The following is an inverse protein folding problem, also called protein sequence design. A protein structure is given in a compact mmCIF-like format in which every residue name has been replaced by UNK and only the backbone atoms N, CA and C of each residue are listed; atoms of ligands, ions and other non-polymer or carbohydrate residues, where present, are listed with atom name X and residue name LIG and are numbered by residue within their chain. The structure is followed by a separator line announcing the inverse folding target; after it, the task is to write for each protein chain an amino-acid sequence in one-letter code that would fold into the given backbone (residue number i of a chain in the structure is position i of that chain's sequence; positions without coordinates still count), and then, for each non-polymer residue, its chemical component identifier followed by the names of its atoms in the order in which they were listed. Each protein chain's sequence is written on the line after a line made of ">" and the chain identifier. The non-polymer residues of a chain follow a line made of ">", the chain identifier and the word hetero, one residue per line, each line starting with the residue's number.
data_IF_513164937343
#
_entry.id   IF_513164937343
#
_cell.length_a   1.000
_cell.length_b   1.000
_cell.length_c   1.000
_cell.angle_alpha   90.00
_cell.angle_beta   90.00
_cell.angle_gamma   90.00
#
_symmetry.space_group_name_H-M   'P 1'
#
loop_
_entity.id
_entity.type
_entity.pdbx_description
1 polymer ?
#
# COMPACT_ATOMS: atom_id res chain seq x y z
N UNK A 1 -0.52 13.96 -5.54
CA UNK A 1 0.62 13.16 -6.12
C UNK A 1 0.47 12.99 -7.62
N UNK A 2 1.30 13.91 -8.38
CA UNK A 2 1.03 13.96 -9.75
C UNK A 2 1.89 12.49 -10.68
N UNK A 3 0.73 11.14 -9.97
CA UNK A 3 1.84 9.73 -9.95
C UNK A 3 2.20 9.06 -11.33
N UNK A 4 1.57 9.67 -12.35
CA UNK A 4 1.98 9.51 -13.42
C UNK A 4 2.89 10.63 -14.17
N UNK A 5 3.27 11.89 -13.64
CA UNK A 5 3.74 12.35 -14.17
C UNK A 5 5.46 11.86 -13.89
N UNK A 6 5.98 11.77 -15.37
CA UNK A 6 7.43 11.83 -15.30
C UNK A 6 8.58 12.70 -15.01
N UNK A 7 8.67 14.50 -15.21
CA UNK A 7 8.65 15.68 -14.12
C UNK A 7 7.66 16.64 -14.07
N UNK A 8 8.64 17.77 -13.68
CA UNK A 8 7.59 19.16 -13.42
C UNK A 8 6.53 19.23 -14.33
N UNK A 9 7.07 19.22 -15.66
CA UNK A 9 6.13 19.85 -16.67
C UNK A 9 5.21 19.12 -17.31
N UNK A 10 4.76 17.87 -16.76
CA UNK A 10 3.70 16.92 -17.72
C UNK A 10 2.22 17.49 -16.54
N UNK A 11 2.50 18.20 -15.97
CA UNK A 11 1.04 18.46 -14.75
C UNK A 11 0.62 17.49 -13.90
N UNK A 12 -0.89 17.36 -13.80
CA UNK A 12 -1.40 16.60 -13.42
C UNK A 12 -2.68 15.81 -14.05
N UNK A 13 -2.93 15.98 -14.64
CA UNK A 13 -4.31 15.75 -15.88
C UNK A 13 -3.87 15.23 -16.77
N UNK A 14 -4.64 13.96 -17.40
CA UNK A 14 -4.57 13.15 -18.30
C UNK A 14 -5.96 13.01 -19.18
N UNK A 15 -5.95 13.28 -20.33
CA UNK A 15 -6.74 13.00 -21.26
C UNK A 15 -7.40 11.05 -20.99
N UNK A 16 -8.92 11.24 -20.41
CA UNK A 16 -9.30 9.82 -20.04
C UNK A 16 -10.51 9.33 -20.25
N UNK A 17 -10.90 8.57 -20.97
CA UNK A 17 -12.03 7.96 -21.18
C UNK A 17 -12.78 8.03 -20.24
N UNK A 18 -14.12 8.20 -19.65
CA UNK A 18 -14.51 7.90 -18.78
C UNK A 18 -15.33 6.52 -19.09
N UNK A 19 -15.48 5.89 -20.09
CA UNK A 19 -16.09 4.53 -20.35
C UNK A 19 -15.15 3.26 -19.58
N UNK A 20 -13.88 3.81 -19.63
CA UNK A 20 -12.95 2.61 -18.80
C UNK A 20 -12.82 2.80 -17.26
N UNK A 21 -13.71 3.62 -16.49
CA UNK A 21 -14.23 3.22 -15.43
C UNK A 21 -15.25 2.61 -15.23
N UNK A 22 -15.56 1.70 -15.81
CA UNK A 22 -16.87 0.56 -15.80
C UNK A 22 -16.43 -0.28 -14.48
N UNK A 23 -17.48 -0.34 -13.57
CA UNK A 23 -17.78 -0.74 -12.43
C UNK A 23 -17.77 -2.16 -12.54
N UNK A 24 -17.39 -3.37 -11.89
CA UNK A 24 -17.26 -4.38 -12.19
C UNK A 24 -18.54 -5.15 -12.93
N UNK A 25 -17.80 -6.09 -14.14
CA UNK A 25 -19.36 -6.95 -14.41
C UNK A 25 -19.94 -7.90 -13.45
N UNK A 26 -21.04 -7.48 -13.74
CA UNK A 26 -22.17 -8.21 -12.76
C UNK A 26 -22.00 -9.97 -13.70
N UNK A 27 -22.04 -10.89 -12.89
CA UNK A 27 -22.11 -12.31 -13.48
C UNK A 27 -23.51 -13.26 -12.61
N UNK A 28 -24.14 -13.28 -13.02
CA UNK A 28 -25.25 -14.09 -12.86
C UNK A 28 -25.04 -15.94 -13.09
N UNK A 29 -24.95 -16.59 -11.63
CA UNK A 29 -24.24 -18.09 -12.22
C UNK A 29 -25.12 -18.75 -12.30
N UNK A 30 -25.10 -19.79 -13.49
CA UNK A 30 -26.01 -20.71 -13.51
C UNK A 30 -25.50 -22.34 -14.07
N UNK A 31 -25.47 -22.78 -12.59
CA UNK A 31 -25.41 -23.45 -11.71
C UNK A 31 -26.45 -24.71 -11.83
N UNK A 32 -26.21 -26.45 -12.48
CA UNK A 32 -27.01 -27.46 -12.10
C UNK A 32 -26.96 -27.85 -10.89
N UNK A 33 -26.16 -27.91 -10.53
CA UNK A 33 -25.94 -29.10 -8.98
C UNK A 33 -26.14 -27.98 -7.93
N UNK A 34 -25.65 -26.39 -7.89
CA UNK A 34 -25.23 -25.74 -6.73
C UNK A 34 -26.77 -24.47 -6.83
N UNK A 35 -26.41 -23.22 -5.91
CA UNK A 35 -27.84 -22.49 -6.07
C UNK A 35 -26.75 -21.22 -6.72
N UNK A 36 -27.72 -20.42 -7.32
CA UNK A 36 -27.02 -19.82 -8.26
C UNK A 36 -27.60 -18.44 -7.30
N UNK A 37 -26.45 -17.35 -7.22
CA UNK A 37 -25.86 -16.18 -7.03
C UNK A 37 -25.50 -15.39 -8.05
N UNK A 38 -25.37 -14.20 -7.62
CA UNK A 38 -24.89 -13.27 -8.39
C UNK A 38 -23.26 -12.40 -7.87
N UNK A 39 -22.34 -12.42 -8.93
CA UNK A 39 -21.31 -12.62 -8.59
C UNK A 39 -20.49 -11.14 -9.65
N UNK A 40 -19.29 -10.82 -8.98
CA UNK A 40 -19.09 -9.51 -9.33
C UNK A 40 -17.44 -9.66 -9.73
N UNK A 41 -17.15 -9.25 -11.25
CA UNK A 41 -16.08 -9.39 -11.56
C UNK A 41 -15.12 -8.56 -11.11
N UNK A 42 -14.21 -8.46 -10.03
CA UNK A 42 -13.01 -7.48 -9.05
C UNK A 42 -11.85 -7.76 -10.17
N UNK A 43 -11.23 -6.22 -10.44
CA UNK A 43 -9.89 -6.35 -10.35
C UNK A 43 -9.13 -6.72 -9.22
N UNK A 44 -8.36 -7.75 -8.48
CA UNK A 44 -8.37 -7.44 -7.43
C UNK A 44 -6.29 -6.44 -7.24
N UNK A 45 -6.34 -6.58 -8.44
CA UNK A 45 -4.40 -5.52 -8.57
C UNK A 45 -4.73 -4.48 -9.09
N UNK A 46 -6.04 -3.74 -8.93
CA UNK A 46 -6.37 -2.41 -9.36
C UNK A 46 -5.66 -1.06 -8.41
N UNK A 47 -5.53 -1.19 -7.32
CA UNK A 47 -4.26 0.30 -6.66
C UNK A 47 -2.84 -0.63 -6.88
N UNK A 48 -1.94 -1.74 -6.87
CA UNK A 48 -1.29 -2.07 -7.40
C UNK A 48 -0.29 -1.84 -8.81
N UNK A 49 -1.71 -2.21 -9.84
CA UNK A 49 -1.80 -1.80 -11.41
C UNK A 49 -1.22 -0.39 -11.81
N UNK A 50 -2.44 0.64 -10.82
CA UNK A 50 -1.36 1.94 -10.95
C UNK A 50 -0.80 2.58 -10.31
N UNK A 51 -0.47 2.26 -9.23
CA UNK A 51 1.19 2.51 -8.67
C UNK A 51 2.27 2.18 -9.07
N UNK A 52 2.18 0.86 -9.36
CA UNK A 52 3.18 -0.22 -10.06
C UNK A 52 3.49 1.17 -11.56
N UNK A 53 2.77 1.21 -12.36
CA UNK A 53 2.67 2.28 -13.39
C UNK A 53 3.44 3.48 -13.25
N UNK A 54 3.34 4.30 -12.11
CA UNK A 54 3.12 5.48 -11.58
C UNK A 54 4.90 6.01 -11.28
N UNK A 55 5.64 6.07 -12.03
CA UNK A 55 6.71 6.77 -11.86
C UNK A 55 7.73 8.17 -10.22
N UNK A 56 6.67 8.64 -10.21
CA UNK A 56 6.76 9.41 -8.95
C UNK A 56 6.93 8.31 -7.49
N UNK A 57 5.90 7.44 -7.58
CA UNK A 57 5.56 6.73 -6.80
C UNK A 57 7.05 5.94 -6.10
N UNK A 58 7.58 5.52 -7.28
CA UNK A 58 9.18 4.49 -7.04
C UNK A 58 10.12 5.57 -6.55
N UNK A 59 9.83 6.76 -6.53
CA UNK A 59 11.26 7.51 -5.55
C UNK A 59 10.87 6.90 -4.30
N UNK A 60 12.58 6.65 -4.03
CA UNK A 60 12.65 6.25 -2.60
C UNK A 60 12.08 7.61 -1.32
N UNK A 61 12.06 9.17 -1.92
CA UNK A 61 11.32 10.25 -0.76
C UNK A 61 10.17 10.06 -1.18
N UNK A 62 9.68 9.97 -2.28
CA UNK A 62 8.03 9.81 -2.49
C UNK A 62 7.48 9.07 -1.56
N UNK A 63 8.18 7.66 -1.31
CA UNK A 63 7.50 6.92 -0.38
C UNK A 63 7.65 7.42 1.04
N UNK A 64 8.68 8.07 1.76
CA UNK A 64 8.03 8.96 3.09
C UNK A 64 7.10 10.16 3.04
N UNK A 65 6.89 10.79 2.03
CA UNK A 65 5.86 11.85 1.51
C UNK A 65 4.43 11.03 1.58
N UNK A 66 4.36 10.00 1.13
CA UNK A 66 2.68 8.93 1.00
C UNK A 66 2.80 8.48 2.33
N UNK A 67 3.53 7.56 3.16
CA UNK A 67 3.45 7.76 4.58
C UNK A 67 2.98 8.32 5.48
N UNK A 68 3.75 9.76 5.43
CA UNK A 68 3.50 10.53 6.64
C UNK A 68 1.97 11.79 6.37
N UNK A 69 1.70 11.02 4.98
CA UNK A 69 0.77 12.42 4.65
C UNK A 69 -0.55 11.36 5.58
N UNK A 70 -1.50 12.62 5.76
CA UNK A 70 -2.54 11.52 6.41
C UNK A 70 -3.73 10.97 5.42
N UNK A 71 -3.37 11.83 4.05
CA UNK A 71 -4.70 11.81 3.07
C UNK A 71 -3.68 11.89 1.72
N UNK A 72 -3.59 11.21 0.51
CA UNK A 72 -2.90 11.69 -0.64
C UNK A 72 -4.31 11.34 -1.74
N UNK A 73 -4.05 12.15 -2.29
CA UNK A 73 -4.80 12.07 -3.81
C UNK A 73 -3.71 11.71 -4.80
N UNK A 74 -4.23 10.62 -5.39
CA UNK A 74 -3.05 9.99 -6.63
C UNK A 74 -4.01 10.00 -8.14
N UNK A 75 -2.76 10.62 -9.00
CA UNK A 75 -3.72 11.02 -10.36
C UNK A 75 -2.68 10.24 -11.08
N UNK A 76 -3.53 9.53 -11.39
CA UNK A 76 -2.98 8.44 -12.36
C UNK A 76 -3.48 8.01 -13.57
N UNK A 77 -2.93 7.23 -14.44
CA UNK A 77 -3.16 7.28 -16.01
C UNK A 77 -4.57 6.90 -16.10
N UNK A 78 -5.07 6.39 -15.79
CA UNK A 78 -6.84 6.17 -16.10
C UNK A 78 -7.87 6.82 -15.06
N UNK A 79 -7.42 6.57 -13.58
CA UNK A 79 -8.63 7.64 -12.38
C UNK A 79 -7.38 8.12 -11.43
N UNK A 80 -8.43 8.46 -10.59
CA UNK A 80 -7.63 9.25 -9.37
C UNK A 80 -7.95 7.78 -8.58
N UNK A 81 -6.88 7.84 -7.78
CA UNK A 81 -6.70 7.03 -6.57
C UNK A 81 -6.57 8.04 -5.08
N UNK A 82 -7.69 7.61 -4.31
CA UNK A 82 -7.72 8.54 -3.20
C UNK A 82 -6.95 6.88 -2.19
N UNK A 83 -6.03 7.78 -1.20
CA UNK A 83 -5.94 6.79 0.66
C UNK A 83 -5.76 7.85 1.53
N UNK A 84 -5.91 6.93 2.25
CA UNK A 84 -6.36 7.56 3.82
C UNK A 84 -5.54 6.65 4.63
N UNK A 85 -5.59 7.13 6.23
CA UNK A 85 -5.35 6.39 7.26
C UNK A 85 -6.41 5.15 7.78
N UNK A 86 -7.74 5.30 7.23
CA UNK A 86 -8.77 4.22 7.25
C UNK A 86 -9.29 3.46 5.73
N UNK A 87 -8.91 3.77 4.83
CA UNK A 87 -9.34 3.12 3.36
C UNK A 87 -8.45 3.45 2.25
N UNK A 88 -8.87 2.86 1.63
CA UNK A 88 -8.42 3.29 -0.17
C UNK A 88 -9.48 3.30 -0.69
N UNK A 89 -9.75 4.55 -2.19
CA UNK A 89 -11.28 4.53 -2.92
C UNK A 89 -10.15 5.14 -4.46
N UNK A 90 -10.90 5.03 -5.05
CA UNK A 90 -10.91 5.26 -6.61
C UNK A 90 -12.40 5.69 -7.31
N UNK A 91 -11.71 6.24 -8.48
CA UNK A 91 -13.32 6.45 -9.12
C UNK A 91 -14.03 5.46 -9.13
N UNK A 92 -13.32 4.22 -9.64
CA UNK A 92 -14.43 2.91 -9.86
C UNK A 92 -15.16 2.28 -8.75
N UNK A 93 -14.11 2.93 -7.52
CA UNK A 93 -14.71 2.39 -6.25
C UNK A 93 -15.27 4.25 -5.22
N UNK A 94 -16.12 4.45 -5.51
CA UNK A 94 -15.73 5.81 -4.63
C UNK A 94 -16.11 5.53 -3.21
N UNK A 95 -16.81 5.08 -2.57
CA UNK A 95 -16.42 4.28 -1.07
C UNK A 95 -15.82 3.91 -0.68
N UNK A 96 -15.10 2.99 -1.15
CA UNK A 96 -13.78 2.26 -0.46
C UNK A 96 -13.72 0.81 -1.94
N UNK A 97 -12.60 1.05 -2.08
CA UNK A 97 -11.95 -0.51 -2.81
C UNK A 97 -12.93 -1.48 -1.83
N UNK A 98 -13.22 -2.93 -2.94
CA UNK A 98 -13.39 -4.12 -2.07
C UNK A 98 -12.20 -5.00 -1.16
N UNK A 99 -12.60 -5.55 -0.26
CA UNK A 99 -11.34 -6.07 0.51
C UNK A 99 -10.46 -7.20 0.45
N UNK A 100 -11.09 -7.71 -0.99
CA UNK A 100 -10.03 -8.49 -1.61
C UNK A 100 -9.32 -7.66 -2.56
N UNK A 101 -9.67 -6.64 -3.16
CA UNK A 101 -8.42 -5.90 -3.62
C UNK A 101 -7.67 -5.26 -2.65
N UNK A 102 -8.10 -4.67 -1.30
CA UNK A 102 -6.92 -4.67 -0.20
C UNK A 102 -6.07 -4.78 0.41
N UNK A 103 -5.82 -6.26 -0.35
CA UNK A 103 -5.24 -6.97 0.64
C UNK A 103 -3.76 -7.45 0.68
N UNK A 104 -3.45 -6.02 -0.63
CA UNK A 104 -2.01 -6.09 -1.06
C UNK A 104 -1.22 -5.40 -0.09
N UNK A 105 0.04 -5.39 -0.18
CA UNK A 105 0.83 -4.93 1.28
C UNK A 105 1.31 -3.38 0.77
N UNK A 106 0.56 -3.07 -0.88
CA UNK A 106 0.72 -1.58 -0.80
C UNK A 106 -0.40 -0.44 -0.70
N UNK A 107 -1.57 -1.03 -0.37
CA UNK A 107 -2.39 -0.35 0.11
C UNK A 107 -1.99 0.16 1.37
N UNK A 108 -2.05 -0.65 2.85
CA UNK A 108 -2.17 -0.28 4.03
C UNK A 108 -0.95 0.19 4.96
N UNK A 109 0.00 1.57 3.39
CA UNK A 109 1.20 1.69 4.42
C UNK A 109 1.00 3.20 5.24
N UNK A 110 -0.20 3.54 5.39
CA UNK A 110 0.18 4.63 6.49
C UNK A 110 0.05 4.94 7.63
N UNK A 111 0.67 5.76 8.52
CA UNK A 111 0.41 5.71 9.80
C UNK A 111 -1.24 6.24 10.27
N UNK A 112 -1.43 5.16 11.11
CA UNK A 112 -2.30 5.31 11.87
C UNK A 112 -2.27 5.89 13.18
N UNK A 113 -2.02 7.11 13.33
CA UNK A 113 -2.07 7.43 14.94
C UNK A 113 -3.50 7.04 15.52
N UNK A 114 -2.47 6.26 17.01
CA UNK A 114 -4.21 6.25 17.90
C UNK A 114 -4.67 7.20 18.39
N UNK A 115 -5.34 7.26 18.20
CA UNK A 115 -6.90 8.01 18.80
C UNK A 115 -7.40 7.73 20.17
N UNK A 116 -7.34 8.52 20.52
CA UNK A 116 -7.25 8.49 22.29
C UNK A 116 -8.54 7.94 22.46
N UNK A 117 -9.47 7.65 21.60
CA UNK A 117 -11.31 7.10 21.75
C UNK A 117 -10.67 5.45 21.38
N UNK A 118 -9.89 4.81 21.11
CA UNK A 118 -9.65 4.06 20.78
C UNK A 118 -9.43 3.37 22.15
N UNK A 119 -10.11 2.65 22.45
CA UNK A 119 -10.10 1.80 23.90
C UNK A 119 -9.18 0.45 23.27
N UNK A 120 -7.69 0.18 24.13
CA UNK A 120 -7.48 -0.79 23.94
C UNK A 120 -7.45 -2.37 23.75
N UNK A 121 -8.69 -2.87 23.46
CA UNK A 121 -9.06 -4.01 22.78
C UNK A 121 -9.34 -3.70 21.15
N UNK A 122 -8.87 -4.03 20.01
CA UNK A 122 -9.64 -4.61 19.23
C UNK A 122 -8.57 -4.79 18.44
N UNK A 123 -7.76 -6.11 18.01
CA UNK A 123 -8.11 -7.13 17.43
C UNK A 123 -7.84 -6.81 15.81
N UNK A 124 -7.06 -6.31 15.07
CA UNK A 124 -6.98 -6.22 13.84
C UNK A 124 -7.54 -7.44 12.50
N UNK A 125 -8.57 -7.37 12.50
CA UNK A 125 -8.72 -8.82 11.24
C UNK A 125 -7.79 -8.27 10.10
N UNK A 126 -6.56 -9.74 10.47
CA UNK A 126 -5.99 -10.01 8.83
C UNK A 126 -6.01 -11.32 8.86
N UNK A 127 -6.63 -11.58 7.46
CA UNK A 127 -7.07 -12.78 7.53
C UNK A 127 -7.81 -13.45 8.05
N UNK A 128 -8.54 -12.96 9.08
CA UNK A 128 -9.30 -14.17 9.94
C UNK A 128 -9.06 -14.04 11.26
N UNK A 129 -7.51 -13.33 11.49
CA UNK A 129 -6.94 -14.04 12.77
C UNK A 129 -6.88 -12.60 13.67
N UNK A 130 -6.92 -13.06 14.71
CA UNK A 130 -6.71 -11.51 15.60
C UNK A 130 -4.88 -11.67 15.93
N UNK A 131 -4.68 -10.54 15.43
CA UNK A 131 -3.03 -10.11 15.62
C UNK A 131 -2.81 -9.21 16.56
N UNK A 132 -2.19 -9.13 17.41
CA UNK A 132 -1.57 -8.38 18.58
C UNK A 132 -1.66 -6.98 17.83
N UNK A 133 -1.46 -5.93 18.33
CA UNK A 133 -0.83 -4.51 18.07
C UNK A 133 0.31 -4.38 17.97
N UNK A 134 1.60 -5.12 18.32
CA UNK A 134 3.14 -5.46 17.80
C UNK A 134 3.28 -6.22 16.53
N UNK A 135 2.34 -7.19 16.64
CA UNK A 135 2.68 -7.71 15.28
C UNK A 135 1.98 -6.94 13.81
N UNK A 136 1.10 -6.04 13.99
CA UNK A 136 0.26 -5.10 12.94
C UNK A 136 1.62 -4.03 12.64
N UNK A 137 1.98 -3.71 13.60
CA UNK A 137 3.58 -2.80 14.05
C UNK A 137 4.42 -3.45 12.84
N UNK A 138 4.70 -4.29 13.53
CA UNK A 138 5.77 -5.27 12.84
C UNK A 138 5.80 -5.32 11.17
N UNK A 139 4.97 -5.83 10.84
CA UNK A 139 3.64 -6.50 9.38
C UNK A 139 4.01 -4.98 8.53
N UNK A 140 3.60 -3.65 9.48
CA UNK A 140 3.82 -2.70 8.59
C UNK A 140 5.02 -2.20 8.30
N UNK A 141 6.20 -2.39 9.58
CA UNK A 141 7.56 -2.02 9.19
C UNK A 141 7.99 -2.84 7.92
N UNK A 142 8.00 -3.90 7.92
CA UNK A 142 8.70 -5.09 7.08
C UNK A 142 7.99 -4.46 5.57
N UNK A 143 6.79 -3.96 5.53
CA UNK A 143 5.80 -3.23 4.24
C UNK A 143 6.79 -2.08 3.73
N UNK A 144 6.90 -1.51 4.94
CA UNK A 144 8.23 -0.06 4.39
C UNK A 144 8.72 -0.51 3.90
N UNK A 145 9.83 -1.69 4.48
CA UNK A 145 11.13 -1.99 4.28
C UNK A 145 11.61 -2.43 2.67
N UNK A 146 10.50 -3.15 2.66
CA UNK A 146 10.11 -3.75 0.86
C UNK A 146 9.91 -2.90 0.27
N UNK A 147 8.91 -1.94 0.02
CA UNK A 147 8.64 -0.79 -1.12
C UNK A 147 9.94 0.07 -0.87
N UNK A 148 10.75 0.51 0.05
CA UNK A 148 11.81 0.73 0.29
C UNK A 148 12.49 0.47 -0.54
N UNK A 149 13.00 -1.12 -0.29
CA UNK A 149 14.06 -1.61 -1.09
C UNK A 149 13.63 -1.85 -2.67
N UNK A 150 12.42 -1.96 -3.02
CA UNK A 150 12.08 -1.56 -4.26
C UNK A 150 12.39 0.00 -5.12
N UNK A 151 11.76 1.00 -3.98
CA UNK A 151 12.07 2.46 -5.08
C UNK A 151 13.68 2.48 -5.30
N UNK A 152 13.60 3.42 -6.14
CA UNK A 152 14.93 4.34 -6.90
C UNK A 152 15.40 5.74 -5.76
N UNK A 153 16.45 4.77 -5.37
CA UNK A 153 16.90 5.92 -4.77
C UNK A 153 18.09 6.72 -5.24
N UNK A 154 18.86 8.47 -5.37
CA UNK A 154 19.03 9.07 -6.50
C UNK A 154 20.46 8.94 -5.42
N UNK A 155 20.71 8.87 -3.99
CA UNK A 155 21.92 8.82 -2.81
C UNK A 155 21.18 7.74 -2.45
N UNK A 156 22.44 6.20 -2.77
CA UNK A 156 22.39 5.28 -1.83
C UNK A 156 22.41 5.52 -0.14
N UNK A 157 23.54 6.65 0.06
CA UNK A 157 23.63 7.44 1.18
C UNK A 157 22.35 7.43 2.53
N UNK A 158 21.24 8.00 1.33
CA UNK A 158 19.67 8.46 1.89
C UNK A 158 19.24 7.17 2.73
N UNK A 159 19.31 6.08 1.95
CA UNK A 159 18.56 5.05 2.63
C UNK A 159 18.23 4.75 4.05
N UNK A 160 19.10 5.41 5.01
CA UNK A 160 18.47 4.47 6.57
C UNK A 160 18.46 6.27 6.78
N UNK A 161 18.31 7.23 6.21
CA UNK A 161 17.99 8.59 6.52
C UNK A 161 16.88 8.83 5.99
N UNK A 162 16.11 8.39 5.32
CA UNK A 162 14.89 8.05 4.40
C UNK A 162 14.17 7.37 5.75
N UNK A 163 14.41 6.62 5.85
CA UNK A 163 13.67 5.74 6.78
C UNK A 163 13.46 5.47 8.41
N UNK A 164 14.84 6.52 8.44
CA UNK A 164 14.85 6.94 10.10
C UNK A 164 13.61 7.65 10.99
N UNK A 165 13.22 8.23 9.78
CA UNK A 165 12.05 8.94 10.52
C UNK A 165 10.94 7.89 11.38
N UNK A 166 10.37 7.05 10.34
CA UNK A 166 9.16 6.11 10.16
C UNK A 166 9.80 5.17 11.02
N UNK A 167 11.14 4.55 11.52
CA UNK A 167 11.64 3.80 12.62
C UNK A 167 11.44 4.44 13.50
N UNK A 168 11.53 6.09 13.77
CA UNK A 168 11.21 6.53 15.05
C UNK A 168 9.76 6.19 15.34
N UNK A 169 8.97 6.55 14.59
CA UNK A 169 7.51 6.43 14.60
C UNK A 169 7.09 5.31 14.89
N UNK A 170 7.87 3.98 14.30
CA UNK A 170 7.79 2.39 14.69
C UNK A 170 7.82 2.08 16.24
N UNK A 171 9.18 2.69 16.71
CA UNK A 171 9.85 2.65 17.56
C UNK A 171 8.64 2.83 19.04
N UNK A 172 7.87 4.46 18.58
CA UNK A 172 6.98 4.35 19.64
C UNK A 172 5.43 3.96 19.80
N UNK A 173 5.16 3.57 18.47
CA UNK A 173 4.50 2.66 18.64
C UNK A 173 4.47 1.28 19.43
N UNK A 174 6.27 0.13 19.18
CA UNK A 174 6.55 -0.85 19.71
C UNK A 174 6.70 -1.00 20.95
N UNK A 175 7.57 0.15 21.18
CA UNK A 175 8.30 0.28 22.47
C UNK A 175 9.67 -1.00 22.85
N UNK A 176 10.17 -1.22 21.04
CA UNK A 176 11.35 -2.13 21.42
C UNK A 176 12.63 -1.50 20.59
N UNK A 177 13.44 -2.05 20.99
CA UNK A 177 15.03 -1.72 20.57
C UNK A 177 15.06 -1.80 18.70
N UNK A 178 15.39 -0.33 18.35
CA UNK A 178 15.77 -0.39 16.98
C UNK A 178 17.66 -0.34 17.20
N UNK A 179 18.04 -1.88 16.19
CA UNK A 179 19.03 -1.90 16.10
C UNK A 179 19.85 -2.23 14.57
N UNK A 180 20.39 -0.83 13.60
CA UNK A 180 21.30 -0.65 12.62
C UNK A 180 19.84 -1.19 11.20
N UNK A 181 18.77 -0.84 11.62
CA UNK A 181 18.35 -0.88 10.67
C UNK A 181 16.55 -2.20 11.05
N UNK A 182 16.75 -2.71 12.00
CA UNK A 182 15.83 -3.80 12.55
C UNK A 182 15.53 -3.80 13.99
N UNK A 183 14.88 -4.64 14.27
CA UNK A 183 13.94 -4.76 15.73
C UNK A 183 14.39 -5.88 16.11
N UNK A 184 15.29 -5.26 17.57
CA UNK A 184 15.75 -6.53 18.67
C UNK A 184 14.87 -7.75 18.91
N UNK A 185 13.53 -7.61 18.96
CA UNK A 185 12.78 -8.64 19.18
C UNK A 185 11.77 -9.14 18.12
N UNK A 186 12.83 -8.86 16.97
CA UNK A 186 12.62 -9.75 15.74
C UNK A 186 14.03 -10.18 14.67
N UNK A 187 14.20 -9.63 15.50
CA UNK A 187 15.60 -9.85 14.81
C UNK A 187 16.45 -11.43 14.07
N UNK A 188 16.19 -12.66 14.47
CA UNK A 188 15.98 -13.63 13.11
C UNK A 188 15.13 -13.55 12.67
N UNK A 189 13.85 -13.11 12.59
CA UNK A 189 12.82 -13.05 11.53
C UNK A 189 13.35 -11.95 10.19
N UNK A 190 14.13 -11.14 10.79
CA UNK A 190 14.66 -9.96 9.88
C UNK A 190 15.58 -9.96 9.17
N UNK A 191 16.42 -11.19 9.85
CA UNK A 191 17.98 -11.25 9.34
C UNK A 191 17.62 -12.53 7.85
N UNK A 192 16.25 -12.87 7.54
CA UNK A 192 16.06 -13.62 6.28
C UNK A 192 15.47 -12.68 5.45
N UNK A 193 16.47 -12.38 4.65
CA UNK A 193 15.99 -11.88 3.21
C UNK A 193 16.31 -12.16 2.66
N UNK A 194 15.27 -12.00 1.72
CA UNK A 194 14.87 -12.82 0.84
C UNK A 194 15.20 -11.57 -1.01
N UNK A 195 15.46 -11.88 -2.00
CA UNK A 195 15.70 -10.63 -2.91
C UNK A 195 14.23 -11.22 -4.14
N UNK A 196 13.83 -10.34 -4.69
CA UNK A 196 12.85 -10.71 -5.44
C UNK A 196 13.60 -10.64 -6.58
N UNK A 197 14.27 -11.78 -7.58
CA UNK A 197 14.47 -11.60 -9.03
C UNK A 197 13.34 -10.70 -9.21
N UNK A 198 13.56 -10.04 -10.39
CA UNK A 198 12.51 -9.24 -11.64
C UNK A 198 13.27 -10.35 -12.26
N UNK A 199 12.51 -11.22 -13.01
CA UNK A 199 12.56 -11.94 -14.32
C UNK A 199 12.70 -10.68 -15.54
N UNK A 200 13.67 -10.09 -15.90
CA UNK A 200 14.04 -9.34 -17.15
C UNK A 200 13.53 -10.15 -18.30
N UNK A 201 11.84 -9.97 -18.85
CA UNK A 201 11.71 -10.56 -20.01
C UNK A 201 12.13 -9.20 -21.44
N UNK A 202 13.73 -9.74 -21.65
CA UNK A 202 13.76 -9.45 -22.93
C UNK A 202 13.48 -9.80 -24.00
N UNK A 203 12.59 -8.56 -24.10
CA UNK A 203 12.18 -8.84 -26.04
C UNK A 203 12.99 -7.50 -26.29
#
# INVERSE_FOLDING_TARGET
>A
MAAVSKNSHEGLSRARDPRNLELCAEAESKWENAENDTFYLVNDVIWESAMNGAPLIKRGWVLQERILSPRSLHFCENELFWECREKIACETYPTGIPSICSNNSQSNIKIREPSESESYEKTHLVHGTSKAKKDVAYDRWATWVVLYSRAYLTKDSDKLVAISTLAKFTRTALDDVYVAGLWRSKFVDQLVWSSFHRKFTTN
#
